data_IF_783368807588
#
_entry.id   IF_783368807588
#
_cell.length_a   1.000
_cell.length_b   1.000
_cell.length_c   1.000
_cell.angle_alpha   90.00
_cell.angle_beta   90.00
_cell.angle_gamma   90.00
#
_symmetry.space_group_name_H-M   'P 1'
#
loop_
_entity.id
_entity.type
_entity.pdbx_description
1 polymer ?
#
# COMPACT_ATOMS: atom_id res chain seq x y z
N UNK A 1 -12.85 -5.59 -13.43
CA UNK A 1 -11.39 -5.23 -13.66
C UNK A 1 -10.46 -4.51 -13.29
N UNK A 2 -9.92 -4.67 -12.13
CA UNK A 2 -9.37 -3.70 -11.23
C UNK A 2 -7.87 -3.31 -12.27
N UNK A 3 -7.21 -1.80 -11.34
CA UNK A 3 -6.58 -0.90 -12.10
C UNK A 3 -5.28 -1.09 -11.09
N UNK A 4 -4.47 -1.78 -10.94
CA UNK A 4 -3.23 -1.67 -9.92
C UNK A 4 -1.63 -1.30 -10.61
N UNK A 5 -1.39 -0.28 -9.76
CA UNK A 5 0.24 0.72 -9.63
C UNK A 5 1.18 -0.01 -8.96
N UNK A 6 1.95 -0.62 -9.85
CA UNK A 6 3.07 -1.47 -9.42
C UNK A 6 4.37 -0.12 -9.79
N UNK A 7 4.77 0.46 -8.83
CA UNK A 7 5.62 1.34 -8.61
C UNK A 7 7.69 0.68 -8.63
N UNK A 8 8.41 0.72 -9.23
CA UNK A 8 9.49 0.18 -9.32
C UNK A 8 10.88 0.75 -9.75
N UNK A 9 12.36 0.50 -8.97
CA UNK A 9 12.89 0.89 -9.19
C UNK A 9 14.22 -0.22 -9.50
N UNK A 10 13.52 -1.44 -9.79
CA UNK A 10 14.00 -2.48 -9.83
C UNK A 10 14.93 -3.30 -9.35
N UNK A 11 14.49 -2.98 -7.54
CA UNK A 11 15.30 -3.84 -6.61
C UNK A 11 14.04 -5.01 -6.52
N UNK A 12 15.28 -5.63 -5.76
CA UNK A 12 14.31 -7.35 -5.00
C UNK A 12 13.25 -6.66 -4.11
N UNK A 13 13.30 -5.54 -3.49
CA UNK A 13 11.73 -5.42 -2.71
C UNK A 13 10.70 -5.35 -3.46
N UNK A 14 10.84 -4.14 -4.61
CA UNK A 14 10.36 -3.76 -5.75
C UNK A 14 9.33 -4.92 -6.62
N UNK A 15 10.21 -6.56 -6.79
CA UNK A 15 10.00 -7.47 -7.69
C UNK A 15 9.26 -8.13 -6.56
N UNK A 16 9.35 -8.01 -5.05
CA UNK A 16 8.50 -8.88 -3.76
C UNK A 16 7.23 -8.75 -3.71
N UNK A 17 7.15 -7.02 -3.72
CA UNK A 17 5.91 -6.22 -3.65
C UNK A 17 5.28 -6.46 -5.17
N UNK A 18 5.50 -6.75 -6.25
CA UNK A 18 4.94 -7.31 -7.79
C UNK A 18 4.53 -8.76 -7.35
N UNK A 19 5.43 -9.98 -7.18
CA UNK A 19 5.13 -10.96 -6.88
C UNK A 19 3.83 -11.39 -5.96
N UNK A 20 3.99 -10.35 -4.54
CA UNK A 20 2.84 -10.35 -3.90
C UNK A 20 1.54 -9.90 -4.21
N UNK A 21 1.41 -8.55 -5.15
CA UNK A 21 0.41 -7.98 -5.74
C UNK A 21 0.05 -9.10 -7.10
N UNK A 22 0.26 -9.38 -7.41
CA UNK A 22 0.05 -11.07 -8.16
C UNK A 22 -0.67 -11.97 -8.09
N UNK A 23 -0.27 -12.88 -6.62
CA UNK A 23 -0.16 -13.79 -6.05
C UNK A 23 -1.78 -13.52 -4.91
N UNK A 24 -2.09 -11.93 -4.65
CA UNK A 24 -2.84 -11.37 -3.83
C UNK A 24 -4.41 -11.29 -4.95
N UNK A 25 -4.14 -11.03 -6.21
CA UNK A 25 -5.28 -11.02 -7.33
C UNK A 25 -5.06 -11.95 -7.84
N UNK A 26 -4.49 -13.30 -7.96
CA UNK A 26 -4.83 -14.29 -9.00
C UNK A 26 -6.01 -14.70 -9.09
N UNK A 27 -7.03 -14.91 -8.83
CA UNK A 27 -8.45 -14.97 -9.21
C UNK A 27 -9.26 -13.90 -9.97
N UNK A 28 -8.84 -12.71 -9.67
CA UNK A 28 -9.51 -11.34 -10.20
C UNK A 28 -9.00 -11.28 -11.80
N UNK A 29 -9.73 -10.38 -12.10
CA UNK A 29 -9.75 -9.24 -13.68
C UNK A 29 -8.61 -8.33 -13.21
N UNK A 30 -7.30 -8.22 -13.69
CA UNK A 30 -6.24 -7.25 -13.05
C UNK A 30 -5.44 -6.65 -14.19
N UNK A 31 -5.66 -5.16 -14.41
CA UNK A 31 -4.54 -4.60 -15.40
C UNK A 31 -3.25 -3.66 -14.27
N UNK A 32 -2.14 -4.71 -14.16
CA UNK A 32 -0.79 -4.07 -13.77
C UNK A 32 -0.02 -3.07 -14.59
N UNK A 33 0.14 -1.95 -14.05
CA UNK A 33 0.74 -1.23 -14.46
C UNK A 33 2.01 -0.80 -13.80
N UNK A 34 3.15 -1.34 -14.95
CA UNK A 34 4.80 -0.77 -13.98
C UNK A 34 4.94 -0.14 -14.57
N UNK A 35 5.34 0.96 -12.94
CA UNK A 35 5.59 2.12 -13.27
C UNK A 35 7.67 2.37 -12.91
N UNK A 36 8.27 2.62 -14.22
CA UNK A 36 9.38 3.35 -13.48
C UNK A 36 9.44 4.53 -13.74
N UNK A 37 9.81 5.76 -13.24
CA UNK A 37 10.04 6.93 -13.05
C UNK A 37 11.66 7.28 -13.14
N UNK A 38 12.35 8.11 -14.06
CA UNK A 38 13.42 8.73 -14.37
C UNK A 38 13.72 10.13 -14.35
N UNK A 39 14.48 10.92 -13.58
CA UNK A 39 14.63 12.15 -13.87
C UNK A 39 16.26 12.14 -14.43
N UNK A 40 16.55 13.29 -14.93
CA UNK A 40 18.05 13.58 -15.69
C UNK A 40 18.92 13.90 -14.15
N UNK A 41 19.80 12.34 -14.06
CA UNK A 41 20.39 12.50 -12.80
C UNK A 41 21.08 14.06 -13.06
N UNK A 42 20.50 15.07 -11.89
CA UNK A 42 21.48 15.97 -11.70
C UNK A 42 23.20 15.09 -11.20
N UNK A 43 24.06 14.73 -12.27
CA UNK A 43 24.83 14.39 -12.15
C UNK A 43 26.09 16.13 -11.72
N UNK A 44 26.58 15.70 -10.69
CA UNK A 44 27.01 16.53 -9.90
C UNK A 44 27.85 17.08 -10.92
N UNK A 45 27.43 18.47 -11.34
CA UNK A 45 28.04 19.08 -12.52
C UNK A 45 29.43 19.55 -12.80
N UNK A 46 29.96 18.74 -11.73
CA UNK A 46 31.48 18.84 -11.63
C UNK A 46 32.07 17.77 -12.24
N UNK A 47 31.71 16.42 -13.06
CA UNK A 47 31.73 15.50 -13.57
C UNK A 47 31.48 15.48 -14.83
N UNK A 48 30.69 16.02 -15.29
CA UNK A 48 30.21 15.60 -16.44
C UNK A 48 30.86 16.70 -17.89
N UNK A 49 31.82 17.75 -17.34
CA UNK A 49 33.18 18.91 -18.02
C UNK A 49 33.70 17.91 -19.32
N UNK A 50 34.11 16.45 -18.43
CA UNK A 50 34.92 15.54 -19.18
C UNK A 50 34.53 14.30 -19.90
N UNK A 51 33.33 14.51 -20.38
CA UNK A 51 32.73 13.47 -21.49
C UNK A 51 32.48 13.93 -22.41
N UNK A 52 33.81 13.83 -23.21
CA UNK A 52 33.17 14.32 -25.06
C UNK A 52 32.74 13.32 -25.99
N UNK A 53 31.85 12.29 -25.47
CA UNK A 53 31.40 11.33 -26.45
C UNK A 53 30.13 11.67 -26.26
N UNK A 54 29.43 12.78 -27.28
CA UNK A 54 28.75 13.01 -27.08
C UNK A 54 27.25 12.32 -27.86
N UNK A 55 26.33 11.57 -26.96
CA UNK A 55 25.29 11.14 -26.92
C UNK A 55 24.37 11.84 -26.44
N UNK A 56 22.64 12.51 -26.14
CA UNK A 56 21.69 12.62 -25.30
C UNK A 56 22.27 11.62 -24.03
N UNK A 57 22.36 12.35 -22.47
CA UNK A 57 22.06 11.70 -21.63
C UNK A 57 21.02 11.32 -21.60
N UNK A 58 19.89 11.88 -21.87
CA UNK A 58 18.61 11.75 -22.23
C UNK A 58 17.89 10.06 -22.32
N UNK A 59 18.56 9.98 -23.41
CA UNK A 59 18.29 8.70 -24.58
C UNK A 59 19.07 7.09 -23.52
N UNK A 60 20.26 7.51 -22.96
CA UNK A 60 20.62 6.48 -21.99
C UNK A 60 19.65 6.45 -21.04
N UNK A 61 19.39 6.72 -20.16
CA UNK A 61 18.46 6.74 -18.97
C UNK A 61 16.86 6.10 -19.14
N UNK A 62 16.46 6.71 -20.51
CA UNK A 62 15.46 6.29 -20.70
C UNK A 62 15.22 4.65 -21.26
N UNK A 63 16.24 4.44 -22.08
CA UNK A 63 16.20 3.28 -22.37
C UNK A 63 16.88 2.52 -21.60
N UNK A 64 17.47 2.88 -20.55
CA UNK A 64 17.32 2.10 -19.33
C UNK A 64 16.27 1.64 -18.34
N UNK A 65 15.90 2.57 -18.34
CA UNK A 65 13.92 2.57 -17.78
C UNK A 65 13.40 1.32 -18.52
N UNK A 66 13.29 1.69 -19.76
CA UNK A 66 12.82 0.55 -20.69
C UNK A 66 13.16 -0.92 -20.48
N UNK A 67 14.35 -0.97 -20.22
CA UNK A 67 15.48 -2.19 -20.51
C UNK A 67 14.78 -3.14 -19.47
N UNK A 68 14.43 -1.79 -17.82
CA UNK A 68 14.66 -2.44 -17.13
C UNK A 68 13.02 -2.91 -16.64
N UNK A 69 12.07 -2.53 -17.24
CA UNK A 69 10.70 -2.73 -17.27
C UNK A 69 10.10 -3.42 -17.97
N UNK A 70 11.22 -3.90 -19.06
CA UNK A 70 11.03 -5.36 -20.58
C UNK A 70 11.80 -6.47 -19.60
N UNK A 71 12.23 -6.36 -18.62
CA UNK A 71 12.89 -7.36 -18.09
C UNK A 71 12.12 -7.75 -16.85
N UNK A 72 11.46 -6.67 -16.06
CA UNK A 72 10.41 -7.42 -14.82
C UNK A 72 9.29 -8.02 -15.45
N UNK A 73 8.90 -7.97 -17.17
CA UNK A 73 8.09 -8.28 -17.62
C UNK A 73 8.04 -9.95 -18.46
N UNK A 74 10.03 -10.04 -18.13
CA UNK A 74 10.40 -11.04 -18.55
C UNK A 74 10.19 -12.02 -17.72
N UNK A 75 10.47 -11.49 -16.75
CA UNK A 75 10.33 -12.48 -15.16
C UNK A 75 8.86 -13.05 -14.56
N UNK A 76 8.19 -11.63 -14.90
CA UNK A 76 6.57 -12.20 -14.88
C UNK A 76 6.27 -13.56 -15.76
N UNK A 77 6.51 -13.35 -16.85
CA UNK A 77 6.29 -14.56 -17.71
C UNK A 77 7.09 -15.57 -17.60
N UNK A 78 8.37 -16.01 -17.17
CA UNK A 78 8.52 -16.76 -17.00
C UNK A 78 7.78 -17.59 -15.13
N UNK A 79 7.36 -16.82 -14.61
CA UNK A 79 6.69 -17.36 -13.21
C UNK A 79 5.12 -17.99 -13.24
N UNK A 80 4.56 -18.53 -12.57
CA UNK A 80 3.25 -18.74 -12.76
C UNK A 80 2.15 -17.95 -13.87
N UNK A 81 1.59 -17.88 -14.64
CA UNK A 81 0.51 -16.96 -15.49
C UNK A 81 -0.81 -17.65 -14.83
N UNK A 82 -1.39 -16.24 -14.40
CA UNK A 82 -2.58 -16.28 -14.58
C UNK A 82 -3.69 -15.39 -15.63
N UNK A 83 -4.47 -16.37 -16.30
CA UNK A 83 -4.95 -15.89 -17.35
C UNK A 83 -5.72 -14.67 -17.61
N UNK A 84 -6.31 -14.03 -16.10
CA UNK A 84 -6.89 -13.11 -16.17
C UNK A 84 -6.12 -11.71 -16.20
N UNK A 85 -4.95 -11.85 -15.18
CA UNK A 85 -4.01 -10.55 -15.67
C UNK A 85 -3.47 -10.00 -17.28
N UNK A 86 -3.51 -8.71 -16.76
CA UNK A 86 -2.47 -8.36 -17.88
C UNK A 86 -1.86 -7.18 -17.84
N UNK A 87 -0.53 -7.12 -18.19
CA UNK A 87 0.63 -5.91 -17.91
C UNK A 87 0.64 -4.76 -19.01
N UNK A 88 1.12 -3.58 -18.45
CA UNK A 88 1.00 -2.80 -18.98
C UNK A 88 2.15 -1.68 -18.45
N UNK A 89 3.45 -1.59 -19.40
CA UNK A 89 4.63 -0.77 -18.78
C UNK A 89 4.56 0.66 -19.01
N UNK A 90 5.12 1.37 -17.90
CA UNK A 90 5.21 2.88 -18.35
C UNK A 90 6.07 3.43 -17.84
N UNK A 91 7.23 4.17 -18.52
CA UNK A 91 8.37 4.49 -18.47
C UNK A 91 8.43 6.44 -18.35
N UNK A 92 8.61 6.66 -17.64
CA UNK A 92 8.19 8.39 -17.57
C UNK A 92 9.78 9.64 -16.94
N UNK A 93 9.75 10.35 -17.59
CA UNK A 93 10.97 11.51 -17.70
C UNK A 93 9.38 12.51 -16.34
N UNK A 94 9.81 12.29 -15.29
CA UNK A 94 8.77 12.67 -14.13
C UNK A 94 9.30 12.16 -12.17
N UNK A 95 9.15 13.03 -11.77
CA UNK A 95 9.20 12.87 -10.17
C UNK A 95 8.00 11.92 -10.35
N UNK A 96 8.70 10.69 -9.10
CA UNK A 96 7.35 9.46 -8.70
C UNK A 96 6.54 9.86 -8.31
N UNK A 97 5.75 10.52 -7.43
CA UNK A 97 4.62 10.95 -6.87
C UNK A 97 3.72 11.68 -7.84
N UNK A 98 4.69 12.77 -8.84
CA UNK A 98 3.49 13.30 -9.41
C UNK A 98 3.09 13.01 -10.88
N UNK A 99 4.06 11.73 -11.65
CA UNK A 99 3.90 10.92 -11.97
C UNK A 99 2.57 10.26 -11.68
N UNK A 100 2.60 9.48 -10.60
CA UNK A 100 1.61 8.72 -9.51
C UNK A 100 -0.09 9.43 -9.82
N UNK A 101 0.24 10.36 -9.54
CA UNK A 101 -1.28 11.51 -9.03
C UNK A 101 -2.30 11.13 -10.43
N UNK A 102 -1.14 11.63 -11.54
CA UNK A 102 -1.57 11.81 -12.74
C UNK A 102 -2.10 10.24 -13.46
N UNK A 103 -1.23 9.74 -13.00
CA UNK A 103 -1.72 7.98 -13.36
C UNK A 103 -2.98 7.39 -12.91
N UNK A 104 -3.17 7.43 -11.50
CA UNK A 104 -4.29 7.57 -10.74
C UNK A 104 -5.11 7.86 -11.08
N UNK A 105 -5.40 9.17 -11.90
CA UNK A 105 -6.70 10.10 -12.40
C UNK A 105 -6.76 9.86 -13.89
N UNK A 106 -5.79 9.41 -14.19
CA UNK A 106 -6.00 9.20 -15.75
C UNK A 106 -6.14 7.51 -16.22
N UNK A 107 -5.64 6.79 -15.11
CA UNK A 107 -6.24 5.11 -15.13
C UNK A 107 -7.36 5.03 -14.13
N UNK A 108 -7.81 5.34 -13.59
CA UNK A 108 -8.28 4.77 -12.28
C UNK A 108 -7.91 3.91 -11.47
N UNK A 109 -6.70 4.15 -10.80
CA UNK A 109 -6.27 3.09 -10.26
C UNK A 109 -7.11 2.90 -8.61
N UNK A 110 -6.92 1.42 -8.81
CA UNK A 110 -7.91 0.84 -7.72
C UNK A 110 -6.76 0.76 -6.19
N UNK A 111 -5.74 0.17 -6.82
CA UNK A 111 -4.55 0.23 -5.80
C UNK A 111 -3.19 0.46 -5.82
N UNK A 112 -2.56 0.91 -5.51
CA UNK A 112 -0.63 1.12 -5.36
C UNK A 112 -0.20 0.09 -4.56
N UNK A 113 0.53 -1.01 -5.24
CA UNK A 113 1.39 -1.40 -4.46
C UNK A 113 2.73 -1.30 -4.43
N UNK A 114 3.65 -1.13 -3.47
CA UNK A 114 5.17 -1.05 -3.63
C UNK A 114 5.65 -1.59 -2.44
N UNK A 115 6.72 -1.72 -2.31
CA UNK A 115 7.80 -2.22 -1.90
C UNK A 115 8.10 -0.87 -0.68
N UNK A 116 8.11 -1.86 0.43
CA UNK A 116 8.93 -0.68 1.92
C UNK A 116 10.40 0.24 1.68
N UNK A 117 10.81 -0.66 1.19
CA UNK A 117 12.41 -0.36 0.86
C UNK A 117 12.64 0.30 -0.86
N UNK A 118 13.50 0.92 -1.07
CA UNK A 118 14.27 1.36 -2.34
C UNK A 118 15.73 0.94 -2.42
N UNK A 119 16.06 0.68 -3.33
CA UNK A 119 17.35 0.59 -4.11
C UNK A 119 18.93 1.24 -3.21
N UNK A 120 18.64 1.96 -2.46
CA UNK A 120 19.43 2.36 -1.21
C UNK A 120 20.22 1.24 -0.49
N UNK A 121 19.57 0.57 0.05
CA UNK A 121 19.80 -0.35 0.52
C UNK A 121 20.52 -0.96 1.87
N UNK A 122 19.89 0.46 2.94
CA UNK A 122 20.73 0.63 3.93
C UNK A 122 19.86 -0.93 5.12
N UNK A 123 20.89 -1.39 5.88
CA UNK A 123 20.29 -2.89 6.41
C UNK A 123 19.48 -3.01 7.57
N UNK A 124 18.54 -1.53 7.57
CA UNK A 124 17.71 -1.66 8.40
C UNK A 124 16.24 -1.42 7.84
N UNK A 125 15.56 -2.18 8.25
CA UNK A 125 14.10 -2.31 7.76
C UNK A 125 12.91 -0.95 8.04
N UNK A 126 13.27 0.17 6.96
CA UNK A 126 12.51 1.32 7.03
C UNK A 126 11.83 0.97 5.80
N UNK A 127 10.56 2.05 6.74
CA UNK A 127 9.36 2.19 5.38
C UNK A 127 10.88 3.58 4.60
N UNK A 128 10.63 3.23 2.87
CA UNK A 128 11.70 4.18 2.38
C UNK A 128 10.64 5.24 1.95
N UNK A 129 11.96 6.23 1.54
CA UNK A 129 11.29 8.00 1.01
C UNK A 129 10.49 7.54 0.66
N UNK A 130 10.54 7.35 -0.19
CA UNK A 130 9.64 6.94 -1.81
C UNK A 130 8.13 6.39 -1.13
N UNK A 131 7.97 5.56 -0.44
CA UNK A 131 6.77 4.89 0.01
C UNK A 131 5.83 5.74 1.28
N UNK A 132 7.02 6.04 1.88
CA UNK A 132 6.27 7.37 2.65
C UNK A 132 5.85 8.50 1.99
N UNK A 133 6.41 9.15 1.09
CA UNK A 133 6.08 10.21 -0.10
C UNK A 133 4.69 9.72 -0.78
N UNK A 134 4.54 8.45 -1.17
CA UNK A 134 3.60 7.80 -1.98
C UNK A 134 2.13 8.20 -1.02
N UNK A 135 2.36 7.34 0.01
CA UNK A 135 1.18 7.44 1.28
C UNK A 135 0.79 9.23 1.38
N UNK A 136 1.84 9.77 1.79
CA UNK A 136 1.12 11.14 2.24
C UNK A 136 0.97 12.21 1.20
N UNK A 137 0.85 11.78 -0.10
CA UNK A 137 0.77 12.21 -0.93
C UNK A 137 -0.75 11.65 -1.83
N UNK A 138 -0.79 10.67 -1.66
CA UNK A 138 -1.73 10.16 -2.84
C UNK A 138 -3.14 10.00 -2.10
N UNK A 139 -4.08 10.59 -2.15
CA UNK A 139 -5.58 11.23 -1.06
C UNK A 139 -6.82 10.32 -1.76
N UNK A 140 -6.25 9.61 -3.32
CA UNK A 140 -7.70 8.89 -3.86
C UNK A 140 -7.15 7.38 -4.25
N UNK A 141 -6.27 6.59 -3.52
CA UNK A 141 -6.31 5.34 -4.11
C UNK A 141 -5.22 4.38 -2.59
N UNK A 142 -5.84 3.61 -2.39
CA UNK A 142 -5.16 2.92 -1.02
C UNK A 142 -3.81 2.47 -1.56
N UNK A 143 -2.79 2.52 -0.63
CA UNK A 143 -1.65 2.32 -0.81
C UNK A 143 -1.38 0.94 -0.05
N UNK A 144 -0.57 -0.29 -0.25
CA UNK A 144 -0.27 -1.53 0.20
C UNK A 144 1.32 -1.52 -0.21
N UNK A 145 1.82 -1.71 0.91
CA UNK A 145 3.30 -1.27 1.22
C UNK A 145 3.75 -3.00 1.66
N UNK A 146 4.51 -3.24 0.98
CA UNK A 146 4.92 -5.08 1.28
C UNK A 146 6.58 -5.30 1.68
N UNK A 147 6.87 -5.62 2.61
CA UNK A 147 7.91 -5.74 3.48
C UNK A 147 8.98 -6.58 2.79
N UNK A 148 10.06 -6.09 2.59
CA UNK A 148 11.35 -7.11 1.65
C UNK A 148 11.33 -8.30 1.70
N UNK A 149 11.35 -9.04 2.94
CA UNK A 149 11.09 -10.61 3.23
C UNK A 149 10.21 -11.53 3.29
N UNK A 150 8.74 -10.03 2.97
CA UNK A 150 7.16 -11.25 3.54
C UNK A 150 7.20 -11.85 2.34
N UNK A 151 7.17 -13.45 2.40
CA UNK A 151 6.80 -14.27 1.48
C UNK A 151 4.81 -14.07 1.55
N UNK A 152 4.84 -14.40 0.65
CA UNK A 152 3.07 -14.29 0.29
C UNK A 152 2.24 -15.42 1.37
N UNK A 153 1.59 -14.55 2.15
CA UNK A 153 0.46 -14.87 3.05
C UNK A 153 -1.15 -14.86 2.37
N UNK A 154 -1.64 -15.75 2.29
CA UNK A 154 -3.11 -15.34 2.17
C UNK A 154 -3.81 -14.58 3.38
N UNK A 155 -4.50 -13.41 3.30
CA UNK A 155 -4.51 -12.45 4.71
C UNK A 155 -6.00 -13.02 4.91
N UNK A 156 -5.87 -14.32 5.98
CA UNK A 156 -7.10 -14.72 6.67
C UNK A 156 -6.97 -13.86 7.78
N UNK A 157 -6.28 -12.93 8.71
CA UNK A 157 -6.03 -12.12 9.74
C UNK A 157 -5.70 -10.76 9.17
N UNK A 158 -6.54 -9.75 9.16
CA UNK A 158 -6.42 -8.80 9.35
C UNK A 158 -6.24 -7.69 10.50
N UNK A 159 -5.47 -7.00 11.04
CA UNK A 159 -5.39 -5.79 12.01
C UNK A 159 -5.59 -4.52 11.20
N UNK A 160 -6.64 -3.83 11.86
CA UNK A 160 -7.29 -2.70 11.90
C UNK A 160 -7.15 -1.50 12.97
N UNK A 161 -5.61 -1.02 12.61
CA UNK A 161 -4.85 0.18 13.43
C UNK A 161 -5.43 1.08 13.55
N UNK A 162 -6.67 1.77 15.18
CA UNK A 162 -7.39 3.09 15.17
C UNK A 162 -7.58 3.43 16.52
N UNK A 163 -7.41 4.74 16.45
CA UNK A 163 -7.74 5.42 18.20
C UNK A 163 -9.57 5.82 18.13
N UNK A 164 -10.34 5.69 17.03
CA UNK A 164 -11.86 5.95 16.56
C UNK A 164 -11.66 7.84 17.42
N UNK A 165 -10.80 8.48 16.76
CA UNK A 165 -11.23 9.51 17.67
C UNK A 165 -11.42 10.42 15.99
N UNK A 166 -12.31 9.96 14.67
CA UNK A 166 -13.12 10.15 13.46
C UNK A 166 -13.76 9.17 12.94
N UNK A 167 -14.74 10.10 12.30
CA UNK A 167 -15.73 9.36 11.82
C UNK A 167 -15.30 8.09 10.77
N UNK A 168 -15.79 6.94 10.39
CA UNK A 168 -15.32 6.50 9.26
C UNK A 168 -16.07 6.63 8.05
N UNK A 169 -16.29 7.00 6.71
CA UNK A 169 -17.37 6.14 5.84
C UNK A 169 -17.20 4.56 5.52
N UNK A 170 -18.24 4.39 4.85
CA UNK A 170 -17.70 3.29 4.29
C UNK A 170 -17.17 2.63 3.21
N UNK A 171 -17.05 3.93 2.50
CA UNK A 171 -16.38 4.33 0.94
C UNK A 171 -14.61 3.76 1.35
N UNK A 172 -14.68 4.38 2.78
CA UNK A 172 -12.90 4.17 2.93
C UNK A 172 -12.30 2.94 3.61
N UNK A 173 -13.43 2.48 4.49
CA UNK A 173 -13.20 1.28 4.72
C UNK A 173 -13.33 -0.05 3.97
N UNK A 174 -14.21 0.19 2.39
CA UNK A 174 -14.12 -0.35 1.28
C UNK A 174 -13.29 -1.99 0.91
N UNK A 175 -11.52 -0.91 1.21
CA UNK A 175 -10.87 -1.52 0.22
C UNK A 175 -10.41 -2.97 1.30
N UNK A 176 -10.32 -3.05 2.73
CA UNK A 176 -10.79 -3.88 3.68
C UNK A 176 -11.33 -4.79 3.97
N UNK A 177 -12.82 -4.13 3.89
CA UNK A 177 -14.13 -5.24 3.70
C UNK A 177 -13.63 -5.83 2.67
N UNK A 178 -13.30 -5.31 1.40
CA UNK A 178 -13.10 -6.21 0.17
C UNK A 178 -12.27 -7.35 0.09
N UNK A 179 -10.48 -6.69 0.77
CA UNK A 179 -10.17 -8.64 1.06
C UNK A 179 -10.59 -9.37 1.73
N UNK A 180 -11.19 -8.68 3.31
CA UNK A 180 -11.70 -9.40 4.20
C UNK A 180 -12.61 -10.49 3.73
N UNK A 181 -13.58 -9.95 2.72
CA UNK A 181 -14.57 -10.83 2.22
C UNK A 181 -13.84 -12.01 0.77
N UNK A 182 -13.02 -11.59 0.23
CA UNK A 182 -12.20 -12.19 -0.69
C UNK A 182 -11.83 -13.51 0.19
N UNK A 183 -10.94 -13.85 0.91
CA UNK A 183 -10.28 -14.12 1.55
C UNK A 183 -10.86 -14.92 3.12
N UNK A 184 -12.27 -14.29 3.23
CA UNK A 184 -12.95 -14.46 4.24
C UNK A 184 -12.21 -14.42 5.72
N UNK A 185 -11.30 -13.54 5.63
CA UNK A 185 -10.31 -12.90 7.23
C UNK A 185 -11.46 -12.53 7.90
N UNK A 186 -10.69 -12.51 9.04
CA UNK A 186 -11.19 -12.40 10.27
C UNK A 186 -10.65 -10.54 11.15
N UNK A 187 -11.42 -9.54 10.92
CA UNK A 187 -10.94 -8.17 10.92
C UNK A 187 -11.11 -8.06 12.49
N UNK A 188 -9.17 -7.84 12.50
CA UNK A 188 -8.93 -7.48 14.44
C UNK A 188 -8.78 -6.16 14.40
N UNK A 189 -9.85 -5.34 15.37
CA UNK A 189 -9.97 -4.40 15.21
C UNK A 189 -9.05 -3.48 16.63
N UNK A 190 -7.83 -3.20 16.55
CA UNK A 190 -6.79 -2.51 17.51
C UNK A 190 -7.06 -1.29 17.87
N UNK A 191 -7.10 -1.05 19.11
CA UNK A 191 -7.02 0.23 20.05
C UNK A 191 -5.92 0.48 20.96
N UNK A 192 -4.98 1.03 20.52
CA UNK A 192 -3.68 1.36 21.59
C UNK A 192 -3.79 2.17 22.29
N UNK A 193 -3.74 2.16 23.80
CA UNK A 193 -3.91 3.30 24.58
C UNK A 193 -2.60 3.14 25.56
N UNK A 194 -2.14 4.40 26.00
CA UNK A 194 -1.03 4.64 26.85
C UNK A 194 -1.58 4.35 28.15
N UNK A 195 -2.69 4.67 28.86
CA UNK A 195 -3.51 3.50 29.92
C UNK A 195 -5.29 3.35 28.82
N UNK A 196 -5.04 2.20 29.89
CA UNK A 196 -6.48 1.42 29.00
C UNK A 196 -7.90 2.56 30.34
N UNK A 197 -8.51 2.81 29.47
CA UNK A 197 -9.43 3.70 29.67
C UNK A 197 -10.53 3.52 29.20
N UNK A 198 -11.85 3.76 29.82
CA UNK A 198 -13.04 3.54 28.60
C UNK A 198 -12.91 4.62 27.32
N UNK A 199 -13.87 4.47 26.46
CA UNK A 199 -13.90 4.95 25.23
C UNK A 199 -14.70 6.48 25.79
N UNK A 200 -14.42 7.81 25.15
CA UNK A 200 -15.12 8.54 25.06
C UNK A 200 -16.56 8.51 24.25
N UNK A 201 -17.45 9.35 24.32
CA UNK A 201 -18.54 9.17 23.77
C UNK A 201 -18.22 9.13 22.09
N UNK A 202 -17.52 10.16 22.00
CA UNK A 202 -17.32 10.00 20.07
C UNK A 202 -16.52 8.81 19.77
N UNK A 203 -15.58 8.43 20.59
CA UNK A 203 -15.40 6.91 20.41
C UNK A 203 -15.74 5.99 19.88
N UNK A 204 -16.57 5.73 21.46
CA UNK A 204 -17.63 5.15 21.59
C UNK A 204 -18.67 4.98 20.40
N UNK A 205 -19.52 6.08 19.71
CA UNK A 205 -20.12 6.44 18.52
C UNK A 205 -18.95 6.47 17.25
N UNK A 206 -18.04 6.30 17.38
CA UNK A 206 -17.35 5.38 15.84
C UNK A 206 -16.88 4.39 16.08
N UNK A 207 -17.01 3.88 17.25
CA UNK A 207 -16.81 2.63 17.21
C UNK A 207 -18.02 1.56 16.26
N UNK A 208 -19.10 1.77 17.03
CA UNK A 208 -20.51 1.42 16.90
C UNK A 208 -20.57 1.43 15.10
N UNK A 209 -20.37 3.04 14.80
CA UNK A 209 -20.62 2.95 13.34
C UNK A 209 -19.84 1.80 12.36
N UNK A 210 -18.66 2.02 13.05
CA UNK A 210 -17.34 0.82 12.49
C UNK A 210 -17.56 -0.56 12.62
N UNK A 211 -18.25 -1.04 13.63
CA UNK A 211 -19.06 -2.47 13.83
C UNK A 211 -20.04 -2.42 12.61
N UNK A 212 -21.23 -1.53 12.29
CA UNK A 212 -21.66 -1.68 11.82
C UNK A 212 -21.42 -1.82 10.17
N UNK A 213 -20.48 -1.26 9.76
CA UNK A 213 -19.79 -1.35 8.37
C UNK A 213 -19.57 -2.51 8.53
N UNK A 214 -18.47 -3.67 9.25
CA UNK A 214 -17.82 -4.82 9.44
C UNK A 214 -18.99 -5.72 9.68
N UNK A 215 -20.50 -5.63 9.52
CA UNK A 215 -21.37 -6.03 9.82
C UNK A 215 -21.62 -7.56 9.28
N UNK A 216 -20.55 -7.80 8.34
CA UNK A 216 -20.85 -8.92 7.27
C UNK A 216 -19.29 -9.16 7.36
N UNK A 217 -18.38 -8.98 7.67
CA UNK A 217 -16.92 -9.86 8.18
C UNK A 217 -17.22 -10.18 9.63
N UNK A 218 -16.39 -10.92 9.61
CA UNK A 218 -16.24 -11.55 11.07
C UNK A 218 -15.13 -10.50 11.67
N UNK A 219 -15.28 -10.12 13.37
CA UNK A 219 -14.57 -8.85 13.81
C UNK A 219 -14.39 -8.72 15.19
N UNK A 220 -13.29 -8.73 15.86
CA UNK A 220 -13.14 -8.84 17.07
C UNK A 220 -12.15 -7.33 17.40
N UNK A 221 -12.48 -6.71 18.91
CA UNK A 221 -12.03 -5.32 19.33
C UNK A 221 -11.26 -5.85 20.47
N UNK A 222 -10.01 -5.10 20.48
CA UNK A 222 -9.01 -5.54 20.96
C UNK A 222 -8.74 -3.74 21.63
N UNK A 223 -8.38 -4.02 22.86
CA UNK A 223 -7.69 -2.37 23.49
C UNK A 223 -6.63 -3.07 23.91
N UNK A 224 -5.27 -2.59 23.59
CA UNK A 224 -4.13 -2.99 24.10
C UNK A 224 -3.50 -1.67 24.90
N UNK A 225 -2.47 -1.78 25.74
CA UNK A 225 -1.80 -0.83 26.18
C UNK A 225 -0.52 -0.50 25.73
N UNK A 226 -0.12 0.85 25.43
CA UNK A 226 0.81 0.87 24.77
C UNK A 226 1.94 0.38 25.46
N UNK A 227 2.93 -0.35 24.45
CA UNK A 227 4.52 -0.80 25.11
C UNK A 227 5.62 0.67 25.20
N UNK A 228 6.40 0.48 24.25
CA UNK A 228 7.42 1.90 24.20
C UNK A 228 7.41 3.01 23.04
N UNK A 229 6.02 2.67 21.98
CA UNK A 229 5.79 3.51 21.16
C UNK A 229 4.49 2.19 20.23
N UNK A 230 3.35 3.09 20.00
CA UNK A 230 2.12 2.76 18.84
C UNK A 230 2.66 1.37 18.37
N UNK A 231 3.86 1.82 17.46
CA UNK A 231 4.10 0.85 16.25
C UNK A 231 4.91 -0.31 16.77
N UNK A 232 5.24 -0.16 17.73
CA UNK A 232 5.99 -1.73 18.68
C UNK A 232 5.32 -2.41 19.38
N UNK A 233 4.17 -1.92 19.79
CA UNK A 233 2.66 -2.40 20.02
C UNK A 233 2.09 -2.93 18.72
N UNK A 234 1.74 -2.76 17.69
CA UNK A 234 0.82 -3.11 16.72
C UNK A 234 1.90 -4.07 16.24
N UNK A 235 3.40 -4.13 15.82
CA UNK A 235 4.52 -5.30 16.13
C UNK A 235 4.08 -6.66 16.80
N UNK A 236 4.20 -6.38 18.21
CA UNK A 236 3.70 -7.20 19.02
C UNK A 236 2.43 -7.93 18.17
N UNK A 237 1.23 -7.13 18.97
CA UNK A 237 0.36 -7.35 18.61
C UNK A 237 0.09 -8.30 16.99
N UNK A 238 0.78 -7.92 15.81
CA UNK A 238 1.05 -8.68 14.98
C UNK A 238 1.44 -10.09 14.99
N UNK A 239 2.60 -10.24 15.75
CA UNK A 239 3.29 -11.75 16.21
C UNK A 239 2.40 -12.93 16.29
N UNK A 240 2.02 -11.29 18.19
CA UNK A 240 1.35 -13.04 18.66
C UNK A 240 -0.11 -13.29 18.11
N UNK A 241 -0.77 -12.96 17.47
CA UNK A 241 -2.05 -12.99 17.42
C UNK A 241 -1.84 -13.63 15.35
N UNK A 242 -0.84 -13.42 14.84
CA UNK A 242 -0.24 -14.51 13.64
C UNK A 242 -1.03 -13.23 12.55
N UNK A 243 -1.18 -11.92 12.16
CA UNK A 243 -1.53 -10.99 11.39
C UNK A 243 -1.05 -10.81 10.14
N UNK A 244 -1.39 -10.52 8.97
CA UNK A 244 -1.24 -10.99 7.79
C UNK A 244 -1.27 -9.80 7.09
N UNK A 245 -2.03 -9.01 7.42
CA UNK A 245 -1.90 -7.57 6.90
C UNK A 245 -2.75 -7.02 7.89
N UNK A 246 -1.88 -5.60 8.25
CA UNK A 246 -2.04 -4.31 8.92
C UNK A 246 -2.86 -3.48 8.02
N UNK A 247 -4.07 -2.77 8.35
CA UNK A 247 -4.57 -1.63 7.81
C UNK A 247 -4.66 -0.63 8.94
N UNK A 248 -4.66 1.05 8.15
CA UNK A 248 -5.12 2.06 8.93
C UNK A 248 -5.66 2.84 7.97
N UNK A 249 -5.88 3.80 8.51
CA UNK A 249 -6.57 5.23 7.97
C UNK A 249 -5.20 6.08 7.48
N UNK A 250 -4.81 6.88 6.97
CA UNK A 250 -4.17 7.93 6.14
C UNK A 250 -4.65 9.53 6.92
N UNK A 251 -5.16 9.89 8.10
CA UNK A 251 -5.94 11.08 8.34
C UNK A 251 -4.67 11.91 9.01
N UNK A 252 -5.23 12.72 9.66
CA UNK A 252 -4.16 13.88 10.22
C UNK A 252 -4.77 13.41 11.85
N UNK A 253 -3.69 13.21 12.82
CA UNK A 253 -4.12 12.61 13.90
C UNK A 253 -3.71 11.08 14.26
N UNK A 254 -3.81 10.60 12.99
CA UNK A 254 -3.75 9.42 12.88
C UNK A 254 -2.21 8.34 13.56
N UNK A 255 -2.57 7.04 13.92
CA UNK A 255 -1.35 6.39 13.99
C UNK A 255 -0.62 6.92 12.85
N UNK A 256 -0.98 6.70 12.18
CA UNK A 256 -0.04 6.96 10.71
C UNK A 256 0.74 8.09 10.62
N UNK A 257 0.36 8.94 11.18
CA UNK A 257 0.77 10.58 11.29
C UNK A 257 1.79 10.08 12.39
N UNK A 258 1.01 9.94 13.47
CA UNK A 258 2.06 9.72 14.94
C UNK A 258 3.38 8.82 14.07
N UNK A 259 3.30 8.03 13.61
CA UNK A 259 4.18 7.13 13.01
C UNK A 259 5.36 7.91 11.84
N UNK A 260 4.79 8.80 11.46
CA UNK A 260 5.56 9.58 10.32
C UNK A 260 6.18 10.85 10.81
N UNK A 261 5.80 11.53 11.90
CA UNK A 261 5.65 12.96 12.32
C UNK A 261 7.43 12.31 13.33
N UNK A 262 7.11 11.22 14.25
CA UNK A 262 7.91 11.31 15.33
C UNK A 262 9.37 11.67 14.58
N UNK A 263 10.20 11.41 15.80
CA UNK A 263 12.17 12.05 15.20
C UNK A 263 12.18 10.73 14.74
N UNK A 264 13.51 11.06 13.89
CA UNK A 264 14.41 10.28 12.70
C UNK A 264 14.94 9.28 13.80
N UNK A 265 14.92 9.09 14.47
CA UNK A 265 15.25 7.84 15.33
C UNK A 265 14.31 7.12 15.71
N UNK A 266 13.30 7.83 15.96
CA UNK A 266 12.08 6.98 16.13
C UNK A 266 10.95 6.61 15.17
N UNK A 267 11.51 7.01 13.70
CA UNK A 267 10.87 6.39 12.96
C UNK A 267 11.67 5.22 12.53
N UNK A 268 13.10 4.62 12.97
CA UNK A 268 13.82 4.12 12.56
C UNK A 268 13.03 2.92 13.15
N UNK A 269 12.43 2.89 13.88
CA UNK A 269 11.48 2.03 15.05
C UNK A 269 10.11 1.01 14.19
N UNK A 270 9.75 1.72 12.83
CA UNK A 270 8.63 1.22 12.39
C UNK A 270 8.70 0.53 11.48
N UNK A 271 9.38 -1.11 11.88
CA UNK A 271 9.60 -2.55 10.89
C UNK A 271 8.37 -2.82 10.91
N UNK A 272 7.45 -2.39 9.73
CA UNK A 272 6.53 -3.38 9.23
C UNK A 272 7.52 -4.56 8.43
N UNK A 273 7.27 -5.50 9.49
CA UNK A 273 7.50 -7.07 9.07
C UNK A 273 6.54 -7.98 8.07
N UNK A 274 5.31 -7.26 8.23
CA UNK A 274 3.97 -7.79 7.41
C UNK A 274 3.41 -6.83 6.26
N UNK A 275 2.44 -6.94 5.69
CA UNK A 275 1.94 -6.22 4.58
C UNK A 275 1.36 -4.69 5.24
N UNK A 276 0.93 -3.82 4.53
CA UNK A 276 1.04 -2.43 5.34
C UNK A 276 -0.20 -1.98 4.60
N UNK A 277 -1.76 -1.75 4.43
CA UNK A 277 -2.45 -1.37 3.75
C UNK A 277 -3.28 0.23 4.74
N UNK A 278 -2.11 1.08 3.93
CA UNK A 278 -2.85 2.54 4.29
C UNK A 278 -3.76 3.01 3.31
N UNK A 279 -5.22 3.38 4.01
CA UNK A 279 -6.45 3.91 3.10
C UNK A 279 -6.08 5.06 3.45
N UNK A 280 -6.47 6.23 2.26
CA UNK A 280 -6.70 7.54 1.91
C UNK A 280 -8.01 7.98 3.06
N UNK A 281 -7.50 9.51 3.23
CA UNK A 281 -8.96 9.64 3.50
C UNK A 281 -9.47 10.19 2.31
N UNK A 282 -10.80 9.84 2.53
CA UNK A 282 -12.06 10.52 0.98
C UNK A 282 -12.49 11.34 1.07
N UNK A 283 -12.97 11.89 2.46
CA UNK A 283 -13.63 13.47 2.52
C UNK A 283 -14.94 12.61 2.37
N UNK A 284 -16.15 13.71 3.13
CA UNK A 284 -17.57 12.79 2.79
C UNK A 284 -17.94 14.10 1.33
N UNK A 285 -18.14 12.64 0.24
CA UNK A 285 -18.70 13.03 -0.72
C UNK A 285 -17.94 11.63 -2.39
N UNK A 286 -17.40 11.21 -2.54
CA UNK A 286 -16.96 10.34 -3.56
C UNK A 286 -17.31 8.55 -2.95
N UNK A 287 -18.31 8.14 -3.66
CA UNK A 287 -18.38 7.09 -3.19
C UNK A 287 -17.17 5.92 -3.77
N UNK A 288 -16.23 5.23 -3.80
CA UNK A 288 -15.18 4.85 -4.30
C UNK A 288 -16.31 3.61 -5.08
N UNK A 289 -15.19 2.82 -6.15
CA UNK A 289 -15.69 1.29 -6.78
C UNK A 289 -15.11 0.72 -5.72
N UNK A 290 -16.28 -0.42 -5.41
CA UNK A 290 -15.44 -1.80 -5.16
C UNK A 290 -13.79 -2.30 -5.70
N UNK A 291 -13.13 -2.62 -4.22
CA UNK A 291 -11.84 -3.20 -5.26
C UNK A 291 -12.27 -4.47 -5.39
N UNK A 292 -13.28 -5.31 -4.90
CA UNK A 292 -13.60 -6.19 -5.95
C UNK A 292 -14.30 -6.09 -7.28
N UNK A 293 -14.55 -6.90 -8.30
CA UNK A 293 -15.26 -6.64 -9.55
C UNK A 293 -16.30 -7.34 -8.94
N UNK A 294 -17.78 -6.47 -9.30
CA UNK A 294 -19.02 -7.14 -9.30
C UNK A 294 -19.14 -8.19 -10.20
N UNK A 295 -19.26 -9.53 -9.08
CA UNK A 295 -19.71 -9.99 -9.47
C UNK A 295 -21.50 -10.10 -10.08
N UNK A 296 -21.45 -10.72 -11.66
CA UNK A 296 -22.84 -10.40 -12.31
C UNK A 296 -23.64 -10.87 -11.62
N UNK A 297 -25.10 -9.99 -10.99
CA UNK A 297 -26.32 -10.36 -10.51
C UNK A 297 -26.87 -10.71 -12.36
N UNK A 298 -26.83 -11.83 -12.51
CA UNK A 298 -27.29 -12.61 -13.86
C UNK A 298 -29.03 -12.74 -13.11
N UNK A 299 -30.04 -12.08 -13.66
CA UNK A 299 -31.00 -11.41 -13.14
C UNK A 299 -31.49 -12.78 -13.32
N UNK A 300 -32.39 -13.38 -12.53
CA UNK A 300 -33.71 -13.96 -12.41
C UNK A 300 -34.85 -13.33 -13.05
N UNK A 301 -35.39 -13.01 -14.34
CA UNK A 301 -36.83 -12.53 -14.85
C UNK A 301 -36.70 -14.05 -15.72
N UNK A 302 -37.82 -14.50 -15.21
CA UNK A 302 -38.80 -15.22 -15.71
C UNK A 302 -39.95 -15.50 -14.96
#
# INVERSE_FOLDING_TARGET
MKNILLPTDFSDNAWNATKYAIELFKDEDCVFYLLNTYTPAIASSRFMATSLSGGPLEDGVHSNSERGLKNVLNKIKKTKKYPKHSFKTISSFNLLVDEIKEIVEKKGIDLIVTGTKGASGLDEVFMGSNTVRIIKSIKNSPVLAIPQFFEYKTPSEIAFATDFNRFYSQSELQPMIDLAHTFKATIRIVHVQYEIKALTEIQQFNLNMLRKYLSECEHYLHTVSELNSVSKTLEVFAEELDIHLLAMLNFQHSYMEKMTREPVVKRLAFHTQIPLLVIPELGMGKPKKSIIGKKNAVADQD
#
